data_IF_831628243899
#
_entry.id   IF_831628243899
#
_cell.length_a   1.000
_cell.length_b   1.000
_cell.length_c   1.000
_cell.angle_alpha   90.00
_cell.angle_beta   90.00
_cell.angle_gamma   90.00
#
_symmetry.space_group_name_H-M   'P 1'
#
loop_
_entity.id
_entity.type
_entity.pdbx_description
1 polymer ?
#
# COMPACT_ATOMS: atom_id res chain seq x y z
N UNK A 1 18.20 1.69 3.57
CA UNK A 1 16.35 2.09 4.52
C UNK A 1 17.09 3.14 5.31
N UNK A 2 15.88 4.20 5.60
CA UNK A 2 16.10 5.08 6.41
C UNK A 2 15.32 4.52 7.82
N UNK A 3 16.10 4.17 9.05
CA UNK A 3 15.79 3.34 9.87
C UNK A 3 15.36 4.76 10.76
N UNK A 4 13.83 4.41 11.70
CA UNK A 4 12.69 5.10 12.14
C UNK A 4 12.94 5.02 13.96
N UNK A 5 12.58 4.09 14.36
CA UNK A 5 13.11 3.47 15.47
C UNK A 5 13.34 2.30 15.24
N UNK A 6 12.46 1.27 15.56
CA UNK A 6 12.98 -0.21 15.40
C UNK A 6 11.74 -1.34 15.31
N UNK A 7 11.20 -2.58 15.37
CA UNK A 7 10.61 -3.11 14.59
C UNK A 7 10.03 -3.42 16.28
N UNK A 8 11.08 -3.76 17.38
CA UNK A 8 9.97 -3.50 18.82
C UNK A 8 9.36 -5.02 18.98
N UNK A 9 8.72 -5.26 19.95
CA UNK A 9 7.86 -5.97 19.98
C UNK A 9 6.34 -6.21 19.29
N UNK A 10 6.32 -5.38 18.37
CA UNK A 10 5.42 -5.45 17.43
C UNK A 10 4.84 -6.71 16.81
N UNK A 11 6.33 -8.02 16.37
CA UNK A 11 5.96 -8.85 15.49
C UNK A 11 5.55 -10.10 16.53
N UNK A 12 6.06 -9.94 18.07
CA UNK A 12 5.53 -10.87 19.37
C UNK A 12 3.95 -10.30 19.61
N UNK A 13 3.42 -9.50 19.33
CA UNK A 13 2.20 -9.04 19.45
C UNK A 13 1.14 -9.15 18.51
N UNK A 14 1.91 -9.22 16.85
CA UNK A 14 0.87 -9.27 16.07
C UNK A 14 0.60 -10.75 15.67
N UNK A 15 2.02 -11.43 16.04
CA UNK A 15 2.16 -12.54 15.24
C UNK A 15 1.07 -13.40 16.21
N UNK A 16 1.05 -13.72 17.72
CA UNK A 16 -0.03 -14.21 18.76
C UNK A 16 -0.92 -13.49 19.16
N UNK A 17 -1.52 -12.27 18.91
CA UNK A 17 -2.86 -12.03 19.17
C UNK A 17 -3.88 -12.72 18.35
N UNK A 18 -5.13 -12.08 19.83
CA UNK A 18 -6.04 -13.15 19.22
C UNK A 18 -7.02 -12.53 17.76
N UNK A 19 -6.47 -10.86 18.24
CA UNK A 19 -6.80 -9.87 17.10
C UNK A 19 -6.04 -9.24 16.79
N UNK A 20 -5.57 -9.06 15.42
CA UNK A 20 -4.05 -7.79 15.38
C UNK A 20 -4.30 -6.61 14.08
N UNK A 21 -4.50 -6.08 15.05
CA UNK A 21 -4.85 -4.43 14.42
C UNK A 21 -3.94 -3.82 14.35
N UNK A 22 -3.42 -3.04 13.38
CA UNK A 22 -2.53 -1.99 13.27
C UNK A 22 -3.32 -0.35 12.93
N UNK A 23 -3.36 0.88 13.19
CA UNK A 23 -3.90 2.07 12.70
C UNK A 23 -2.29 2.94 12.23
N UNK A 24 -2.91 3.42 11.78
CA UNK A 24 -2.23 4.48 10.54
C UNK A 24 -2.98 6.00 10.73
N UNK A 25 -2.71 7.23 10.44
CA UNK A 25 -3.24 8.03 9.69
C UNK A 25 -3.50 7.69 8.24
N UNK A 26 -4.44 8.21 7.41
CA UNK A 26 -4.39 7.46 6.02
C UNK A 26 -3.19 8.40 4.82
N UNK A 27 -2.83 9.69 5.69
CA UNK A 27 -2.16 10.71 5.25
C UNK A 27 -1.01 11.31 6.06
N UNK A 28 0.23 11.32 5.86
CA UNK A 28 0.96 11.80 7.05
C UNK A 28 1.29 13.55 6.50
N UNK A 29 1.42 14.30 7.76
CA UNK A 29 2.04 15.87 6.62
C UNK A 29 3.04 15.95 6.01
N UNK A 30 3.05 16.38 4.59
CA UNK A 30 4.05 17.02 4.26
C UNK A 30 4.70 18.61 3.53
N UNK A 31 5.61 18.96 3.77
CA UNK A 31 6.06 20.19 3.25
C UNK A 31 5.81 20.79 2.09
N UNK A 32 5.55 19.91 1.11
CA UNK A 32 5.94 19.85 -0.22
C UNK A 32 4.47 19.67 -0.85
N UNK A 33 3.40 18.86 -0.17
CA UNK A 33 1.86 18.40 -0.40
C UNK A 33 1.12 18.80 0.66
N UNK A 34 0.05 19.53 0.27
CA UNK A 34 -0.91 20.04 1.16
C UNK A 34 -1.80 18.66 1.67
N UNK A 35 -2.10 17.78 0.48
CA UNK A 35 -2.47 16.31 1.20
C UNK A 35 -1.61 15.74 2.18
N UNK A 36 -0.36 15.86 1.91
CA UNK A 36 0.54 14.78 2.56
C UNK A 36 0.47 13.22 1.55
N UNK A 37 1.50 12.68 2.66
CA UNK A 37 2.53 11.35 2.08
C UNK A 37 1.16 10.27 2.57
N UNK A 38 0.42 9.62 1.40
CA UNK A 38 -0.76 8.21 2.37
C UNK A 38 0.36 7.53 2.67
N UNK A 39 -0.33 6.52 3.73
CA UNK A 39 0.32 5.38 4.31
C UNK A 39 -0.15 4.20 4.01
N UNK A 40 -0.93 4.37 2.97
CA UNK A 40 -1.57 3.25 1.84
C UNK A 40 -1.00 3.38 0.58
N UNK A 41 -0.10 2.44 0.29
CA UNK A 41 0.72 2.29 -0.99
C UNK A 41 0.53 1.16 -1.93
N UNK A 42 0.77 0.82 -3.11
CA UNK A 42 0.60 -0.37 -3.99
C UNK A 42 1.74 -1.57 -3.07
N UNK A 43 2.82 -1.45 -2.57
CA UNK A 43 3.61 -1.89 -2.07
C UNK A 43 4.31 -1.30 -1.47
N UNK A 44 4.59 -1.82 -0.21
CA UNK A 44 5.15 -1.02 1.27
C UNK A 44 7.09 -1.23 0.95
N UNK A 45 7.32 -0.33 0.61
CA UNK A 45 9.05 -0.43 0.45
C UNK A 45 9.86 -1.19 1.13
N UNK A 46 9.55 -1.54 2.51
CA UNK A 46 9.87 -2.46 3.66
C UNK A 46 8.60 -3.12 4.37
N UNK A 47 9.15 -4.63 5.06
CA UNK A 47 7.36 -5.57 5.13
C UNK A 47 8.31 -5.53 6.43
N UNK A 48 7.52 -5.51 7.40
CA UNK A 48 7.56 -5.86 8.94
C UNK A 48 6.69 -6.99 9.67
N UNK A 49 5.65 -6.89 8.54
CA UNK A 49 4.54 -7.66 9.22
C UNK A 49 3.99 -8.16 7.83
N UNK A 50 3.95 -9.28 7.54
CA UNK A 50 3.18 -9.88 6.46
C UNK A 50 1.46 -9.72 6.37
N UNK A 51 0.88 -10.19 5.49
CA UNK A 51 -0.71 -10.12 5.48
C UNK A 51 -1.20 -11.10 6.50
N UNK A 52 -0.69 -12.37 6.64
CA UNK A 52 -0.77 -12.64 7.65
C UNK A 52 -0.88 -12.76 9.24
N UNK A 53 -0.13 -11.30 9.21
CA UNK A 53 0.33 -10.95 10.38
C UNK A 53 -0.78 -9.63 10.95
N UNK A 54 -1.61 -9.11 9.92
CA UNK A 54 -2.52 -8.44 9.91
C UNK A 54 -4.43 -8.27 9.34
N UNK A 55 -4.86 -8.67 10.66
CA UNK A 55 -6.69 -8.81 10.19
C UNK A 55 -7.67 -7.31 10.21
N UNK A 56 -6.75 -6.38 10.87
CA UNK A 56 -7.43 -5.21 11.27
C UNK A 56 -6.56 -3.88 10.61
N UNK A 57 -7.04 -3.43 9.39
CA UNK A 57 -6.28 -2.13 9.38
C UNK A 57 -7.75 -0.78 9.64
N UNK A 58 -7.09 0.28 10.92
CA UNK A 58 -7.96 1.46 11.10
C UNK A 58 -7.11 2.38 10.59
N UNK A 59 -7.79 3.32 9.87
CA UNK A 59 -7.32 5.30 9.71
C UNK A 59 -8.35 6.29 9.81
N UNK A 60 -8.05 7.37 10.03
CA UNK A 60 -9.30 8.13 10.58
C UNK A 60 -10.25 8.26 8.94
N UNK A 61 -10.37 7.48 8.03
CA UNK A 61 -11.28 7.34 6.90
C UNK A 61 -12.61 6.38 7.33
N UNK A 62 -11.55 5.22 8.52
CA UNK A 62 -12.57 3.92 8.45
C UNK A 62 -11.70 3.10 8.85
N UNK A 63 -12.09 1.65 9.16
CA UNK A 63 -11.79 0.17 9.51
C UNK A 63 -12.29 -0.81 8.13
N UNK A 64 -10.73 -1.43 7.76
CA UNK A 64 -10.77 -2.55 6.91
C UNK A 64 -10.65 -3.75 7.98
N UNK A 65 -11.80 -4.99 8.26
CA UNK A 65 -11.58 -6.37 8.73
C UNK A 65 -10.97 -7.02 7.52
N UNK A 66 -10.22 -7.89 7.74
CA UNK A 66 -9.60 -8.50 6.79
C UNK A 66 -9.48 -9.91 6.72
N UNK A 67 -9.75 -10.71 7.82
CA UNK A 67 -10.56 -12.00 8.18
C UNK A 67 -11.15 -12.35 6.83
N UNK A 68 -10.68 -13.84 6.84
CA UNK A 68 -11.12 -14.75 5.75
C UNK A 68 -10.98 -13.98 4.15
N UNK A 69 -10.50 -12.94 3.61
CA UNK A 69 -10.41 -12.21 2.35
C UNK A 69 -8.63 -13.00 2.04
N UNK A 70 -9.49 -13.25 0.76
CA UNK A 70 -8.23 -13.18 0.09
C UNK A 70 -7.12 -12.25 -0.37
N UNK A 71 -6.28 -12.00 -1.20
CA UNK A 71 -5.30 -10.94 -1.00
C UNK A 71 -5.98 -9.76 -2.17
N UNK A 72 -6.73 -10.79 -3.00
CA UNK A 72 -7.71 -9.14 -3.83
C UNK A 72 -8.56 -8.35 -3.23
N UNK A 73 -9.46 -8.93 -2.22
CA UNK A 73 -10.91 -8.68 -1.69
C UNK A 73 -9.95 -7.63 0.02
N UNK A 74 -8.74 -8.24 0.30
CA UNK A 74 -8.27 -7.49 1.04
C UNK A 74 -7.50 -5.96 0.78
N UNK A 75 -7.30 -6.00 -0.41
CA UNK A 75 -6.37 -5.16 -0.75
C UNK A 75 -7.72 -3.69 -1.19
N UNK A 76 -9.11 -4.32 -1.94
CA UNK A 76 -10.50 -3.74 -2.17
C UNK A 76 -10.57 -3.18 -0.69
N UNK A 77 -10.91 -3.97 0.32
CA UNK A 77 -11.25 -3.41 1.28
C UNK A 77 -10.51 -2.00 1.88
N UNK A 78 -9.53 -2.17 1.74
CA UNK A 78 -8.52 -1.26 2.74
C UNK A 78 -8.60 -0.15 1.51
N UNK A 79 -8.31 -0.25 0.26
CA UNK A 79 -8.78 1.04 -0.84
C UNK A 79 -10.62 1.65 -0.23
N UNK A 80 -11.13 0.90 -0.05
CA UNK A 80 -12.25 0.89 0.01
C UNK A 80 -12.50 1.76 2.01
N UNK A 81 -12.08 1.77 2.66
CA UNK A 81 -12.26 2.12 3.99
C UNK A 81 -11.37 2.69 4.67
N UNK A 82 -9.91 2.39 4.03
CA UNK A 82 -9.04 3.36 4.97
C UNK A 82 -7.81 4.46 3.90
N UNK A 83 -8.04 3.99 2.60
CA UNK A 83 -7.35 5.07 1.99
C UNK A 83 -8.03 6.79 1.92
N UNK A 84 -7.38 7.50 2.03
CA UNK A 84 -7.95 9.19 1.69
C UNK A 84 -8.18 9.45 0.38
N UNK A 85 -9.63 9.93 0.57
CA UNK A 85 -10.16 10.05 -0.92
C UNK A 85 -9.56 10.55 -1.99
N UNK A 86 -8.54 12.00 -1.52
CA UNK A 86 -7.66 11.91 -3.18
C UNK A 86 -6.85 11.30 -3.48
N UNK A 87 -6.20 10.25 -2.87
CA UNK A 87 -5.41 8.64 -3.00
C UNK A 87 -6.43 7.90 -3.49
N UNK A 88 -7.49 7.90 -3.48
CA UNK A 88 -8.30 6.55 -3.38
C UNK A 88 -8.38 6.20 -5.09
N UNK A 89 -8.80 7.57 -5.92
CA UNK A 89 -8.14 7.03 -7.49
C UNK A 89 -7.00 6.37 -8.06
N UNK A 90 -5.50 7.04 -7.55
CA UNK A 90 -4.39 6.95 -8.11
C UNK A 90 -4.32 4.90 -7.45
N UNK A 91 -4.49 4.64 -6.26
CA UNK A 91 -4.37 3.48 -5.63
C UNK A 91 -5.29 2.35 -6.07
N UNK A 92 -6.78 2.66 -6.44
CA UNK A 92 -8.08 2.40 -7.50
C UNK A 92 -7.29 1.63 -9.10
N UNK A 93 -6.70 2.64 -9.81
CA UNK A 93 -6.02 2.70 -10.98
C UNK A 93 -5.13 1.55 -11.21
N UNK A 94 -3.84 1.55 -9.75
CA UNK A 94 -2.88 0.92 -9.61
C UNK A 94 -3.53 -0.81 -9.75
N UNK A 95 -4.54 -1.02 -8.65
CA UNK A 95 -5.29 -2.38 -8.52
C UNK A 95 -5.92 -3.36 -9.59
N UNK A 96 -6.75 -2.56 -10.58
CA UNK A 96 -7.36 -2.85 -11.35
C UNK A 96 -6.09 -2.98 -12.47
N UNK A 97 -5.36 -2.32 -13.22
CA UNK A 97 -4.49 -2.61 -13.75
C UNK A 97 -3.44 -3.85 -13.38
N UNK A 98 -3.25 -4.35 -12.44
CA UNK A 98 -2.04 -5.21 -12.32
C UNK A 98 -3.26 -6.42 -11.93
N UNK A 99 -4.56 -6.02 -11.36
CA UNK A 99 -5.80 -7.34 -11.52
C UNK A 99 -5.73 -7.97 -13.18
N UNK A 100 -5.94 -7.05 -13.64
CA UNK A 100 -6.31 -7.14 -15.36
C UNK A 100 -4.77 -8.14 -15.49
N UNK A 101 -3.61 -7.30 -15.72
CA UNK A 101 -2.76 -8.10 -16.26
C UNK A 101 -2.31 -9.17 -15.50
N UNK A 102 -2.16 -9.48 -14.33
CA UNK A 102 -1.75 -10.55 -13.43
C UNK A 102 -3.13 -12.03 -13.86
N UNK A 103 -3.73 -11.72 -13.98
CA UNK A 103 -5.18 -12.84 -14.37
C UNK A 103 -5.39 -13.02 -15.66
N UNK A 104 -4.87 -12.07 -16.86
CA UNK A 104 -4.74 -12.59 -18.11
C UNK A 104 -3.42 -13.40 -18.09
N UNK A 105 -2.43 -13.47 -17.35
CA UNK A 105 -1.29 -14.30 -17.55
C UNK A 105 -1.45 -15.49 -16.27
N UNK A 106 -2.34 -15.49 -15.75
CA UNK A 106 -2.74 -16.73 -15.10
C UNK A 106 -2.11 -16.65 -13.45
N UNK A 107 -1.54 -15.65 -13.19
CA UNK A 107 -0.36 -15.29 -12.07
C UNK A 107 -1.11 -14.19 -10.96
N UNK A 108 -2.76 -14.33 -10.85
CA UNK A 108 -3.77 -13.06 -10.40
C UNK A 108 -4.18 -13.37 -8.91
N UNK A 109 -3.09 -14.13 -8.01
CA UNK A 109 -3.31 -14.80 -6.49
C UNK A 109 -2.85 -13.18 -5.47
N UNK A 110 -2.09 -12.36 -6.12
CA UNK A 110 -1.56 -10.95 -5.62
C UNK A 110 -1.41 -10.37 -6.84
N UNK A 111 -2.15 -9.74 -7.27
CA UNK A 111 -1.67 -8.90 -8.79
C UNK A 111 -0.60 -7.83 -7.89
N UNK A 112 0.36 -7.55 -8.56
CA UNK A 112 1.79 -6.72 -8.47
C UNK A 112 2.20 -6.54 -9.81
N UNK A 113 2.42 -4.99 -10.15
CA UNK A 113 3.08 -4.36 -11.34
C UNK A 113 4.63 -3.95 -11.03
N UNK A 114 5.31 -5.22 -10.47
CA UNK A 114 7.08 -4.81 -10.00
C UNK A 114 7.78 -3.66 -10.69
N UNK A 115 7.26 -3.53 -12.07
CA UNK A 115 8.09 -2.45 -12.94
C UNK A 115 7.89 -1.23 -12.25
N UNK A 116 6.23 -1.07 -11.48
CA UNK A 116 5.78 0.07 -11.24
C UNK A 116 5.12 0.38 -9.93
N UNK A 117 5.50 -0.51 -8.84
CA UNK A 117 4.74 -0.95 -7.84
C UNK A 117 5.19 0.23 -6.31
N UNK A 118 6.53 1.06 -6.97
CA UNK A 118 7.11 1.88 -6.09
C UNK A 118 7.16 3.56 -6.64
N UNK A 119 6.56 3.67 -7.77
CA UNK A 119 6.06 4.83 -8.34
C UNK A 119 5.76 6.34 -7.86
N UNK A 120 4.81 5.64 -7.04
CA UNK A 120 4.57 7.21 -5.83
C UNK A 120 5.66 7.65 -5.27
N UNK A 121 6.53 6.61 -4.30
CA UNK A 121 7.64 6.81 -3.86
C UNK A 121 8.99 7.37 -4.41
N UNK A 122 8.66 7.02 -5.20
CA UNK A 122 9.87 7.42 -6.51
C UNK A 122 9.92 8.91 -6.96
N UNK A 123 8.44 9.11 -7.08
CA UNK A 123 7.75 10.74 -7.39
C UNK A 123 7.57 11.35 -6.21
N UNK A 124 7.50 10.70 -4.80
CA UNK A 124 8.09 11.61 -4.00
C UNK A 124 8.96 11.92 -3.71
N UNK A 125 10.40 11.11 -3.74
CA UNK A 125 11.77 11.55 -3.45
C UNK A 125 12.42 12.57 -4.59
N UNK A 126 11.93 12.77 -5.96
CA UNK A 126 12.36 13.47 -6.84
C UNK A 126 11.40 14.57 -6.59
N UNK A 127 9.96 15.07 -6.60
CA UNK A 127 8.79 15.52 -6.66
C UNK A 127 8.57 16.22 -5.07
N UNK A 128 8.49 15.44 -4.37
CA UNK A 128 7.87 15.92 -3.13
C UNK A 128 6.73 15.77 -2.70
N UNK A 129 5.96 14.54 -4.03
CA UNK A 129 4.49 14.45 -3.81
C UNK A 129 4.33 12.63 -3.95
N UNK A 130 3.44 12.06 -3.91
CA UNK A 130 3.20 11.23 -3.93
C UNK A 130 2.22 10.96 -5.13
N UNK A 131 1.54 11.78 -5.55
CA UNK A 131 0.68 11.83 -6.36
C UNK A 131 1.38 12.13 -8.00
N UNK A 132 1.09 11.18 -8.40
CA UNK A 132 1.91 10.81 -9.86
C UNK A 132 1.01 11.60 -11.08
N UNK A 133 1.02 11.72 -12.36
CA UNK A 133 -0.11 12.14 -13.64
C UNK A 133 -0.46 11.05 -14.18
N UNK A 134 0.11 9.94 -13.90
CA UNK A 134 -0.15 8.32 -14.46
C UNK A 134 0.62 7.35 -14.31
N UNK A 135 0.30 5.92 -14.62
CA UNK A 135 1.44 4.62 -14.35
C UNK A 135 2.42 4.47 -15.38
N UNK A 136 2.73 5.10 -16.44
CA UNK A 136 3.48 4.57 -17.65
C UNK A 136 5.34 4.61 -16.64
N UNK A 137 5.58 3.61 -17.50
CA UNK A 137 7.25 3.42 -16.73
C UNK A 137 8.00 3.64 -18.45
N UNK A 138 9.02 4.11 -18.02
CA UNK A 138 10.47 3.97 -18.74
C UNK A 138 11.70 3.28 -18.30
N UNK A 139 11.51 2.16 -18.92
CA UNK A 139 12.30 0.87 -18.46
C UNK A 139 13.62 0.74 -19.27
N UNK A 140 14.69 1.11 -19.46
CA UNK A 140 15.93 1.44 -19.89
C UNK A 140 16.38 -0.14 -19.31
N UNK A 141 16.22 -1.61 -20.38
CA UNK A 141 16.96 -2.26 -19.57
C UNK A 141 18.10 -2.60 -20.34
N UNK A 142 19.26 -2.80 -19.85
CA UNK A 142 20.32 -2.96 -20.90
C UNK A 142 20.28 -4.47 -22.01
N UNK A 143 20.55 -4.22 -22.79
CA UNK A 143 20.98 -4.94 -24.08
C UNK A 143 21.47 -6.55 -23.74
#
# INVERSE_FOLDING_TARGET
TRMINGLGGSGDFLRNGYLKIMHSPSVRPSKTDPTGITCVVPKAPHIDHTEHDLDVLVTEQGLADLRGLAPKDRAQTIIDKCVHPEYKPIIQEYFDMAKKECLAKGIGHEPQLFDRCFKMQQNLAQNGTMKIKNWDINIDLCE
#
